data_IF_081107319968
#
_entry.id   IF_081107319968
#
_cell.length_a   1.000
_cell.length_b   1.000
_cell.length_c   1.000
_cell.angle_alpha   90.00
_cell.angle_beta   90.00
_cell.angle_gamma   90.00
#
_symmetry.space_group_name_H-M   'P 1'
#
loop_
_entity.id
_entity.type
_entity.pdbx_description
1 polymer ?
#
# COMPACT_ATOMS: atom_id res chain seq x y z
N UNK A 1 13.79 -10.64 -7.99
CA UNK A 1 12.68 -10.78 -7.02
C UNK A 1 11.52 -9.80 -7.12
N UNK A 2 10.25 -10.29 -7.46
CA UNK A 2 8.89 -9.53 -7.30
C UNK A 2 8.46 -9.05 -5.91
N UNK A 3 7.39 -7.67 -6.32
CA UNK A 3 7.10 -7.32 -4.78
C UNK A 3 5.13 -7.89 -5.13
N UNK A 4 4.36 -8.51 -4.63
CA UNK A 4 3.12 -8.82 -5.17
C UNK A 4 2.48 -8.49 -3.91
N UNK A 5 1.40 -7.49 -4.97
CA UNK A 5 0.68 -6.67 -3.75
C UNK A 5 -1.10 -7.44 -3.91
N UNK A 6 -1.44 -7.75 -3.30
CA UNK A 6 -3.04 -8.01 -2.71
C UNK A 6 -3.71 -7.21 -1.96
N UNK A 7 -5.31 -6.44 -2.91
CA UNK A 7 -6.04 -5.65 -1.94
C UNK A 7 -7.26 -6.53 -1.76
N UNK A 8 -7.95 -6.57 -0.60
CA UNK A 8 -9.01 -6.83 -0.58
C UNK A 8 -10.07 -5.53 -0.41
N UNK A 9 -11.51 -6.48 -0.11
CA UNK A 9 -12.37 -5.13 0.59
C UNK A 9 -13.49 -6.46 0.50
N UNK A 10 -14.31 -5.78 1.97
CA UNK A 10 -15.53 -6.18 2.56
C UNK A 10 -15.00 -6.72 3.82
N UNK A 11 -13.86 -6.98 4.30
CA UNK A 11 -13.35 -7.76 5.12
C UNK A 11 -14.34 -8.23 6.10
N UNK A 12 -14.91 -9.33 7.07
CA UNK A 12 -15.15 -9.30 7.90
C UNK A 12 -15.04 -9.92 9.27
N UNK A 13 -14.57 -9.32 10.35
CA UNK A 13 -14.39 -10.98 11.48
C UNK A 13 -14.82 -11.71 11.46
N UNK A 14 -13.31 -12.60 11.94
CA UNK A 14 -13.81 -13.87 12.16
C UNK A 14 -12.97 -14.54 13.81
N UNK A 15 -13.55 -13.88 14.69
CA UNK A 15 -12.87 -14.15 15.73
C UNK A 15 -12.91 -15.28 16.32
N UNK A 16 -13.38 -16.73 15.64
CA UNK A 16 -14.15 -17.86 15.88
C UNK A 16 -13.32 -18.57 14.77
N UNK A 17 -12.16 -18.05 13.93
CA UNK A 17 -11.28 -18.94 12.89
C UNK A 17 -10.70 -20.00 13.08
N UNK A 18 -11.05 -21.63 13.28
CA UNK A 18 -9.73 -22.23 13.40
C UNK A 18 -8.36 -22.00 13.25
N UNK A 19 -7.36 -22.37 14.54
CA UNK A 19 -6.04 -22.30 14.47
C UNK A 19 -5.53 -23.49 15.00
N UNK A 20 -4.42 -23.64 14.31
CA UNK A 20 -3.68 -24.82 14.38
C UNK A 20 -3.14 -25.15 15.64
N UNK A 21 -2.02 -26.14 16.13
CA UNK A 21 -0.97 -25.78 17.37
C UNK A 21 -0.64 -24.85 17.34
N UNK A 22 0.58 -24.04 15.80
CA UNK A 22 1.48 -23.46 15.99
C UNK A 22 0.61 -21.61 15.93
N UNK A 23 -0.85 -22.16 16.08
CA UNK A 23 -1.65 -20.64 15.64
C UNK A 23 -2.26 -19.77 14.64
N UNK A 24 -1.73 -21.35 13.11
CA UNK A 24 -1.58 -20.38 12.29
C UNK A 24 -3.27 -21.15 11.64
N UNK A 25 -3.24 -20.11 10.64
CA UNK A 25 -5.08 -20.30 10.46
C UNK A 25 -5.12 -21.92 10.23
N UNK A 26 -6.21 -22.64 9.84
CA UNK A 26 -6.50 -23.79 9.16
C UNK A 26 -7.22 -23.26 8.07
N UNK A 27 -8.12 -22.61 7.62
CA UNK A 27 -8.30 -21.91 6.23
C UNK A 27 -7.79 -20.93 5.60
N UNK A 28 -6.68 -21.05 5.15
CA UNK A 28 -5.87 -19.79 4.69
C UNK A 28 -6.35 -19.53 3.20
N UNK A 29 -7.58 -20.32 2.94
CA UNK A 29 -7.99 -19.77 1.11
C UNK A 29 -9.09 -18.82 1.65
N UNK A 30 -9.14 -18.58 2.76
CA UNK A 30 -10.58 -17.74 2.52
C UNK A 30 -10.87 -16.93 4.39
N UNK A 31 -9.32 -17.29 4.41
CA UNK A 31 -8.90 -16.20 6.42
C UNK A 31 -7.63 -16.05 5.89
N UNK A 32 -7.63 -14.57 6.54
CA UNK A 32 -6.25 -13.89 6.50
C UNK A 32 -5.95 -13.29 8.11
N UNK A 33 -5.30 -12.76 8.30
CA UNK A 33 -4.75 -11.68 8.94
C UNK A 33 -3.70 -10.94 8.98
N UNK A 34 -3.85 -10.03 9.25
CA UNK A 34 -2.89 -8.73 9.02
C UNK A 34 -2.51 -8.54 10.31
N UNK A 35 -0.82 -8.27 9.84
CA UNK A 35 -0.22 -7.49 11.13
C UNK A 35 0.99 -6.04 11.27
N UNK A 36 0.41 -5.58 11.97
CA UNK A 36 1.17 -3.80 12.04
C UNK A 36 2.56 -4.36 12.21
N UNK A 37 3.29 -3.09 11.22
CA UNK A 37 4.39 -3.16 11.14
C UNK A 37 4.67 -2.05 12.19
N UNK A 38 5.83 -1.83 12.75
CA UNK A 38 6.07 -0.80 14.03
C UNK A 38 6.82 0.25 13.46
N UNK A 39 7.48 -0.07 12.26
CA UNK A 39 8.34 1.01 11.74
C UNK A 39 7.44 1.90 10.95
N UNK A 40 5.96 1.55 10.72
CA UNK A 40 4.90 2.19 10.26
C UNK A 40 3.51 2.38 10.64
N UNK A 41 3.96 3.13 12.25
CA UNK A 41 2.92 3.17 12.94
C UNK A 41 1.47 3.83 12.45
N UNK A 42 0.08 3.35 12.61
CA UNK A 42 -1.04 3.82 12.19
C UNK A 42 -1.53 3.02 10.58
N UNK A 43 -0.84 2.50 9.94
CA UNK A 43 -0.77 1.78 8.85
C UNK A 43 -2.38 0.91 8.41
N UNK A 44 -2.16 0.42 9.80
CA UNK A 44 -3.29 -0.87 9.55
C UNK A 44 -4.02 -0.35 10.36
N UNK A 45 -4.88 1.08 10.74
CA UNK A 45 -5.92 1.63 10.81
C UNK A 45 -7.18 1.25 10.62
N UNK A 46 -8.13 0.64 11.44
CA UNK A 46 -9.38 0.33 10.68
C UNK A 46 -9.57 -1.13 11.03
N UNK A 47 -8.03 -2.63 10.80
CA UNK A 47 -7.81 -3.40 11.39
C UNK A 47 -7.62 -3.64 12.64
N UNK A 48 -8.19 -4.75 13.43
CA UNK A 48 -7.80 -5.20 14.46
C UNK A 48 -6.72 -6.25 14.41
N UNK A 49 -5.32 -5.90 15.61
CA UNK A 49 -4.23 -6.91 15.65
C UNK A 49 -4.64 -8.15 16.29
N UNK A 50 -4.08 -9.30 14.97
CA UNK A 50 -4.22 -10.54 15.52
C UNK A 50 -5.19 -11.12 14.95
N UNK A 51 -6.44 -10.58 15.04
CA UNK A 51 -7.82 -10.76 14.53
C UNK A 51 -7.37 -11.77 13.32
N UNK A 52 -8.96 -12.63 12.82
CA UNK A 52 -8.58 -12.86 11.31
C UNK A 52 -9.90 -12.63 11.19
N UNK A 53 -9.60 -12.63 9.06
CA UNK A 53 -10.18 -12.01 8.38
C UNK A 53 -11.12 -12.76 7.81
N UNK A 54 -12.41 -12.91 7.37
CA UNK A 54 -12.94 -13.72 6.38
C UNK A 54 -12.75 -12.43 4.85
N UNK A 55 -11.99 -13.57 3.26
CA UNK A 55 -11.83 -12.56 2.20
C UNK A 55 -12.41 -12.74 1.08
N UNK A 56 -14.17 -13.00 1.53
CA UNK A 56 -15.54 -13.83 0.55
C UNK A 56 -15.33 -12.18 -0.58
N UNK A 57 -14.92 -10.95 -0.05
CA UNK A 57 -15.33 -9.65 -0.51
C UNK A 57 -14.46 -9.73 -2.17
N UNK A 58 -14.55 -8.96 -2.89
CA UNK A 58 -13.48 -8.83 -4.06
C UNK A 58 -12.34 -8.29 -3.64
N UNK A 59 -11.16 -8.99 -4.29
CA UNK A 59 -9.62 -8.85 -4.69
C UNK A 59 -9.13 -8.35 -5.95
N UNK A 60 -7.70 -7.46 -5.43
CA UNK A 60 -7.01 -7.34 -6.91
C UNK A 60 -5.63 -7.72 -6.85
N UNK A 61 -4.81 -8.13 -7.52
CA UNK A 61 -3.49 -8.19 -7.06
C UNK A 61 -2.81 -7.12 -8.13
N UNK A 62 -1.69 -7.02 -7.67
CA UNK A 62 -0.52 -6.00 -8.72
C UNK A 62 0.60 -6.62 -8.46
N UNK A 63 1.54 -7.18 -9.24
CA UNK A 63 2.95 -7.44 -9.38
C UNK A 63 3.72 -6.45 -9.62
N UNK A 64 4.87 -5.96 -9.28
CA UNK A 64 5.88 -5.17 -9.59
C UNK A 64 7.06 -5.81 -9.31
N UNK A 65 8.45 -5.42 -10.24
CA UNK A 65 9.77 -5.29 -9.44
C UNK A 65 10.39 -4.34 -8.42
N UNK A 66 11.05 -4.83 -7.52
CA UNK A 66 11.66 -3.73 -6.29
C UNK A 66 12.16 -2.10 -6.86
N UNK A 67 12.85 -2.66 -7.75
CA UNK A 67 13.44 -1.50 -8.74
C UNK A 67 12.15 -0.56 -9.19
N UNK A 68 11.04 -1.35 -9.69
CA UNK A 68 9.96 -0.92 -10.75
C UNK A 68 9.23 0.06 -9.53
N UNK A 69 9.26 -0.51 -8.52
CA UNK A 69 8.32 -0.25 -7.21
C UNK A 69 8.91 1.45 -6.43
N UNK A 70 10.21 1.07 -6.40
CA UNK A 70 10.93 2.07 -5.76
C UNK A 70 10.95 3.49 -6.79
N UNK A 71 10.76 3.49 -8.39
CA UNK A 71 11.10 4.06 -9.57
C UNK A 71 8.90 5.07 -9.50
N UNK A 72 8.25 3.76 -8.97
CA UNK A 72 6.78 4.20 -8.11
C UNK A 72 6.43 5.17 -7.48
N UNK A 73 7.14 5.11 -6.38
CA UNK A 73 7.23 5.99 -5.22
C UNK A 73 7.67 6.98 -5.48
N UNK A 74 8.57 7.40 -6.06
CA UNK A 74 9.45 8.52 -6.88
C UNK A 74 8.77 9.21 -7.48
N UNK A 75 8.34 8.59 -8.76
CA UNK A 75 7.10 9.32 -9.66
C UNK A 75 5.85 9.92 -8.93
N UNK A 76 5.35 8.85 -8.10
CA UNK A 76 4.06 9.19 -7.29
C UNK A 76 4.48 10.64 -6.28
N UNK A 77 5.37 10.75 -5.45
CA UNK A 77 6.12 11.89 -4.82
C UNK A 77 6.40 13.22 -5.96
N UNK A 78 6.90 12.71 -6.87
CA UNK A 78 6.93 13.88 -7.84
C UNK A 78 5.96 14.65 -8.19
N UNK A 79 4.54 13.93 -8.98
CA UNK A 79 3.52 13.97 -8.98
C UNK A 79 2.59 15.07 -7.62
N UNK A 80 2.36 14.48 -6.73
CA UNK A 80 2.18 15.11 -5.24
C UNK A 80 3.25 16.31 -5.04
N UNK A 81 4.32 16.57 -5.64
CA UNK A 81 4.90 18.22 -5.24
C UNK A 81 5.69 18.03 -4.21
N UNK A 82 6.03 16.83 -3.95
CA UNK A 82 7.26 16.81 -2.78
C UNK A 82 8.57 17.89 -3.30
N UNK A 83 9.79 18.45 -2.49
CA UNK A 83 10.58 18.81 -3.20
C UNK A 83 11.26 17.70 -3.38
N UNK A 84 12.25 18.19 -4.40
CA UNK A 84 13.40 16.80 -4.65
C UNK A 84 14.79 17.17 -3.69
N UNK A 85 14.96 16.26 -3.01
CA UNK A 85 15.95 16.43 -1.82
C UNK A 85 17.32 15.59 -2.15
N UNK A 86 18.55 15.50 -1.77
CA UNK A 86 19.67 14.48 -1.74
C UNK A 86 19.68 13.65 -0.74
N UNK A 87 20.03 12.82 -1.43
CA UNK A 87 19.97 11.34 -0.50
C UNK A 87 21.59 10.26 -1.31
N UNK A 88 22.63 9.68 -0.35
CA UNK A 88 23.47 9.10 -1.04
C UNK A 88 22.45 7.46 -0.96
N UNK A 89 22.95 7.59 -2.51
CA UNK A 89 22.90 5.75 -3.05
C UNK A 89 24.19 5.29 -3.68
N UNK A 90 24.32 4.15 -2.83
CA UNK A 90 25.59 3.90 -3.40
C UNK A 90 26.90 4.27 -4.00
N UNK A 91 26.89 4.99 -2.62
CA UNK A 91 28.38 6.08 -2.14
C UNK A 91 28.24 7.42 -3.36
N UNK A 92 27.13 7.70 -4.26
CA UNK A 92 26.49 8.41 -5.15
C UNK A 92 25.92 9.12 -4.52
N UNK A 93 25.59 10.70 -4.40
CA UNK A 93 24.43 11.76 -4.15
C UNK A 93 23.63 11.87 -5.68
N UNK A 94 22.39 11.51 -4.63
CA UNK A 94 20.85 11.31 -6.23
C UNK A 94 20.11 12.35 -5.44
N UNK A 95 19.17 13.23 -6.57
CA UNK A 95 18.14 13.33 -6.13
C UNK A 95 16.72 12.25 -6.20
N UNK A 96 16.12 13.45 -5.02
CA UNK A 96 14.49 12.03 -4.46
C UNK A 96 13.89 12.96 -4.07
N UNK A 97 12.27 12.39 -5.12
CA UNK A 97 11.39 13.15 -4.56
C UNK A 97 10.91 12.73 -2.63
N UNK A 98 10.96 11.04 -3.10
CA UNK A 98 10.60 10.74 -1.70
C UNK A 98 11.54 10.76 -0.87
N UNK A 99 12.53 11.95 -0.48
CA UNK A 99 13.20 11.99 0.92
C UNK A 99 12.68 12.56 1.60
N UNK A 100 12.07 13.46 1.38
CA UNK A 100 11.48 14.35 2.19
C UNK A 100 10.06 13.93 2.85
N UNK A 101 9.33 12.80 2.08
CA UNK A 101 8.06 12.03 2.81
C UNK A 101 8.46 10.90 3.61
N UNK A 102 10.14 10.48 2.77
CA UNK A 102 10.63 9.44 4.07
C UNK A 102 10.91 9.89 5.67
N UNK A 103 11.48 11.34 5.45
CA UNK A 103 11.51 12.06 6.50
C UNK A 103 10.31 12.57 7.33
N UNK A 104 9.20 12.42 7.01
CA UNK A 104 7.84 12.85 7.88
C UNK A 104 7.12 13.79 7.20
N UNK A 105 7.60 14.07 6.14
CA UNK A 105 7.18 15.32 5.15
C UNK A 105 5.25 14.81 4.94
N UNK A 106 4.37 15.35 5.35
CA UNK A 106 2.78 15.37 5.41
C UNK A 106 2.74 15.74 3.44
N UNK A 107 1.63 15.15 3.15
CA UNK A 107 1.10 15.11 1.39
C UNK A 107 -0.08 14.05 1.08
N UNK A 108 -0.13 14.31 -0.23
CA UNK A 108 -0.81 13.45 -0.82
C UNK A 108 0.01 12.02 -1.12
N UNK A 109 -0.62 11.13 -0.96
CA UNK A 109 0.03 9.51 -1.01
C UNK A 109 1.16 9.38 -0.06
N UNK A 110 1.40 9.91 0.97
CA UNK A 110 2.51 9.89 2.45
C UNK A 110 2.64 8.35 2.68
N UNK A 111 1.56 7.95 2.68
CA UNK A 111 1.37 6.76 3.90
C UNK A 111 1.44 5.85 2.69
N UNK A 112 1.53 6.06 1.22
CA UNK A 112 2.42 4.54 0.16
C UNK A 112 4.08 4.82 -0.08
N UNK A 113 4.23 5.96 -0.06
CA UNK A 113 5.61 6.44 -0.48
C UNK A 113 6.25 6.40 0.64
N UNK A 114 5.94 6.76 2.04
CA UNK A 114 6.41 6.30 3.50
C UNK A 114 6.13 5.08 3.58
N UNK A 115 6.44 3.96 3.13
CA UNK A 115 5.79 2.77 3.84
C UNK A 115 6.80 1.62 2.98
N UNK A 116 6.63 -0.05 3.47
CA UNK A 116 7.51 -0.88 3.09
C UNK A 116 8.07 -0.76 1.61
N UNK A 117 8.67 -1.25 1.21
CA UNK A 117 8.66 -1.77 -0.13
C UNK A 117 9.03 -3.09 -0.32
N UNK A 118 9.36 -3.83 0.92
CA UNK A 118 9.08 -5.87 0.96
C UNK A 118 8.05 -6.56 1.17
N UNK A 119 7.19 -6.04 2.54
CA UNK A 119 6.08 -6.77 3.69
C UNK A 119 5.38 -5.34 4.10
N UNK A 120 4.05 -5.97 4.16
CA UNK A 120 3.61 -4.46 5.27
C UNK A 120 1.78 -5.01 4.74
N UNK A 121 0.86 -4.12 5.82
CA UNK A 121 -0.33 -4.08 5.40
C UNK A 121 -0.68 -2.44 5.94
N UNK A 122 -1.48 -1.90 4.99
CA UNK A 122 -2.43 -0.65 4.80
C UNK A 122 -4.01 -0.92 4.95
N UNK A 123 -4.58 -0.07 6.07
CA UNK A 123 -5.94 -0.93 6.30
C UNK A 123 -7.31 -0.23 5.87
N UNK A 124 -8.17 -0.46 5.86
CA UNK A 124 -9.39 0.16 5.41
C UNK A 124 -9.09 2.06 5.52
N UNK A 125 -9.15 2.20 7.17
CA UNK A 125 -8.82 3.59 7.30
C UNK A 125 -7.98 4.45 6.02
N UNK A 126 -7.05 4.41 6.30
CA UNK A 126 -5.61 4.74 5.15
C UNK A 126 -5.87 4.29 3.87
N UNK A 127 -6.43 3.18 3.28
CA UNK A 127 -6.82 3.44 2.21
C UNK A 127 -7.97 3.98 1.61
N UNK A 128 -9.02 4.11 2.07
CA UNK A 128 -9.45 5.66 2.38
C UNK A 128 -10.00 6.89 1.90
N UNK A 129 -8.56 7.31 2.56
CA UNK A 129 -7.50 8.43 2.28
C UNK A 129 -6.57 8.63 1.64
N UNK A 130 -5.65 7.47 0.48
CA UNK A 130 -5.40 7.17 -0.64
C UNK A 130 -6.19 7.08 -1.51
N UNK A 131 -7.02 6.53 -2.02
CA UNK A 131 -8.26 6.97 -2.58
C UNK A 131 -8.52 8.13 -2.62
N UNK A 132 -8.81 8.89 -2.05
CA UNK A 132 -9.28 10.45 -1.82
C UNK A 132 -7.95 10.92 -3.17
N UNK A 133 -6.89 10.80 -2.33
CA UNK A 133 -5.45 11.36 -2.99
C UNK A 133 -5.46 10.57 -4.72
N UNK A 134 -5.68 9.53 -4.56
CA UNK A 134 -6.19 8.84 -6.25
C UNK A 134 -6.98 9.52 -6.86
N UNK A 135 -8.30 9.46 -6.91
CA UNK A 135 -9.30 10.74 -7.22
C UNK A 135 -8.67 11.95 -7.33
N UNK A 136 -8.57 12.89 -6.49
CA UNK A 136 -7.68 14.02 -6.81
C UNK A 136 -6.94 14.50 -7.73
N UNK A 137 -6.00 13.57 -7.84
CA UNK A 137 -4.78 13.54 -9.21
C UNK A 137 -4.84 12.55 -10.20
N UNK A 138 -6.07 11.92 -10.27
CA UNK A 138 -6.02 11.46 -11.64
C UNK A 138 -5.74 12.32 -13.12
N UNK A 139 -6.79 13.15 -12.63
CA UNK A 139 -6.10 14.18 -14.02
C UNK A 139 -4.99 14.32 -14.60
N UNK A 140 -3.76 14.90 -13.43
CA UNK A 140 -2.42 15.17 -13.51
C UNK A 140 -2.28 13.78 -13.64
N UNK A 141 -2.41 12.34 -13.36
CA UNK A 141 -1.87 11.30 -13.83
C UNK A 141 -2.07 10.91 -14.96
N UNK A 142 -3.22 11.36 -16.00
CA UNK A 142 -3.48 10.96 -16.94
C UNK A 142 -2.61 12.01 -17.62
N UNK A 143 -2.63 13.17 -17.39
CA UNK A 143 -1.69 14.18 -18.72
C UNK A 143 -0.77 13.58 -17.97
N UNK A 144 0.23 13.12 -17.41
CA UNK A 144 1.60 12.40 -17.84
C UNK A 144 1.83 10.75 -18.72
N UNK A 145 0.24 10.22 -18.21
CA UNK A 145 0.28 9.26 -19.55
C UNK A 145 1.13 8.01 -19.20
N UNK A 146 1.02 7.31 -20.53
CA UNK A 146 1.37 6.09 -20.76
C UNK A 146 2.01 4.94 -19.44
N UNK A 147 3.04 4.44 -19.35
CA UNK A 147 3.00 3.32 -18.25
C UNK A 147 2.77 3.59 -16.77
N UNK A 148 3.10 5.29 -16.49
CA UNK A 148 2.57 5.87 -15.22
C UNK A 148 1.08 6.08 -15.06
N UNK A 149 0.70 6.21 -16.09
CA UNK A 149 -1.11 5.97 -15.67
C UNK A 149 -1.82 4.76 -16.13
N UNK A 150 -0.96 3.88 -16.85
CA UNK A 150 -1.81 2.46 -16.62
C UNK A 150 -1.18 1.91 -14.84
N UNK A 151 -0.24 2.48 -14.29
CA UNK A 151 0.22 2.05 -12.99
C UNK A 151 -0.67 2.51 -11.81
N UNK A 152 -0.66 3.92 -12.20
CA UNK A 152 -1.56 4.83 -11.43
C UNK A 152 -3.37 4.05 -11.41
N UNK A 153 -3.55 3.59 -12.36
CA UNK A 153 -4.99 3.04 -12.42
C UNK A 153 -5.70 1.90 -11.92
N UNK A 154 -3.94 0.97 -11.98
CA UNK A 154 -4.38 -0.40 -10.79
C UNK A 154 -4.04 0.03 -9.83
N UNK A 155 -3.62 0.88 -9.22
CA UNK A 155 -3.11 1.40 -7.90
C UNK A 155 -4.11 2.03 -7.32
N UNK A 156 -5.21 3.27 -8.43
CA UNK A 156 -6.36 3.40 -7.76
C UNK A 156 -7.24 2.19 -7.58
N UNK A 157 -7.49 1.46 -8.24
CA UNK A 157 -8.33 0.28 -8.39
C UNK A 157 -7.82 -0.58 -6.36
N UNK A 158 -7.03 -0.83 -6.51
CA UNK A 158 -6.49 -1.44 -5.36
C UNK A 158 -6.74 -0.45 -4.12
N UNK A 159 -6.72 0.49 -3.85
CA UNK A 159 -7.13 1.57 -2.49
C UNK A 159 -8.95 1.70 -2.91
N UNK A 160 -9.44 1.96 -3.71
CA UNK A 160 -10.54 1.84 -3.97
C UNK A 160 -11.56 0.55 -3.75
N UNK A 161 -11.17 -0.47 -3.80
CA UNK A 161 -11.24 -1.62 -2.78
C UNK A 161 -10.91 -1.89 -1.58
N UNK A 162 -10.34 -1.84 -1.18
CA UNK A 162 -9.13 -1.45 -0.04
C UNK A 162 -10.30 -0.08 0.86
N UNK A 163 -10.98 0.71 0.37
CA UNK A 163 -11.21 1.44 1.22
C UNK A 163 -12.59 0.98 1.35
N UNK A 164 -13.33 0.23 0.92
CA UNK A 164 -14.81 -0.57 1.40
C UNK A 164 -14.22 -1.65 2.47
N UNK A 165 -13.88 -1.11 3.57
CA UNK A 165 -13.46 -2.00 4.90
C UNK A 165 -12.74 -3.21 4.64
N UNK A 166 -11.71 -2.73 3.38
CA UNK A 166 -10.49 -4.04 3.45
C UNK A 166 -9.45 -3.88 3.54
N UNK A 167 -8.32 -3.88 2.84
CA UNK A 167 -6.89 -3.75 3.03
C UNK A 167 -5.85 -3.95 1.71
N UNK A 168 -4.48 -3.76 1.86
CA UNK A 168 -3.57 -3.27 0.81
C UNK A 168 -2.41 -3.98 1.77
N UNK A 169 -2.05 -5.82 1.04
CA UNK A 169 -0.96 -5.80 1.54
C UNK A 169 -0.18 -6.31 0.66
N UNK A 170 1.41 -6.44 0.81
CA UNK A 170 2.39 -6.27 0.49
C UNK A 170 3.45 -7.69 1.05
N UNK A 171 3.93 -7.97 -0.04
CA UNK A 171 4.21 -9.71 0.18
C UNK A 171 5.69 -9.88 -0.32
#
# INVERSE_FOLDING_TARGET
MGLDITAYSKLVEAPDADRDSDGELVDYDNHTTFYSNEDFPGRTEGLTEGMAYRTDGECSGLSTGYGTYSAWREDLAKLAGYPAEMREQYGSQVESHCVSCWGGGEGPFAEQINFSDCEGTIGPVVSAKLAKDYAEFAERAEAVGGYFWEKYQEWRVAFDLAADNGAVVFH
#
